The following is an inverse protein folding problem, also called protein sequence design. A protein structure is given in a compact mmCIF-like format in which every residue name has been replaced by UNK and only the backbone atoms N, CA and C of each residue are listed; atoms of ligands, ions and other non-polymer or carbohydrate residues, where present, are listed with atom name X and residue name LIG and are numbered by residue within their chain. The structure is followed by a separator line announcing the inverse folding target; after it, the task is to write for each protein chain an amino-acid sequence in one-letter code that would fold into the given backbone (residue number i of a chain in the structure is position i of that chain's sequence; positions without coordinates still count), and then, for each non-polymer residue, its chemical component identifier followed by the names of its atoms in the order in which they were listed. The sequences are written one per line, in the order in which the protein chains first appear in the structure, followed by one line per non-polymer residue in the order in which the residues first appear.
data_IF_557789366538
#
_entry.id   IF_557789366538
#
_cell.length_a   1.000
_cell.length_b   1.000
_cell.length_c   1.000
_cell.angle_alpha   90.00
_cell.angle_beta   90.00
_cell.angle_gamma   90.00
#
_symmetry.space_group_name_H-M   'P 1'
#
loop_
_entity.id
_entity.type
_entity.pdbx_description
1 polymer ?
#
# COMPACT_ATOMS: atom_id res chain seq x y z
N UNK A 1 -22.50 8.87 -6.94
CA UNK A 1 -22.63 9.16 -7.91
C UNK A 1 -22.25 8.34 -9.04
N UNK A 2 -23.34 8.17 -9.81
CA UNK A 2 -22.90 6.97 -10.99
C UNK A 2 -22.27 7.93 -12.22
N UNK A 3 -20.96 8.08 -12.06
CA UNK A 3 -20.02 8.62 -12.90
C UNK A 3 -19.60 7.36 -13.53
N UNK A 4 -20.53 7.77 -14.85
CA UNK A 4 -20.05 7.32 -16.52
C UNK A 4 -18.90 8.42 -16.39
N UNK A 5 -17.50 8.09 -16.29
CA UNK A 5 -16.44 8.85 -16.95
C UNK A 5 -16.17 8.11 -18.18
N UNK A 6 -15.64 9.43 -18.83
CA UNK A 6 -14.99 8.43 -20.60
C UNK A 6 -13.70 8.28 -19.62
N UNK A 7 -13.92 6.77 -20.17
CA UNK A 7 -12.49 5.90 -20.79
C UNK A 7 -11.48 6.66 -21.70
N UNK A 8 -10.38 6.87 -21.34
CA UNK A 8 -9.48 7.21 -22.68
C UNK A 8 -8.59 6.23 -22.45
N UNK A 9 -7.80 6.14 -23.75
CA UNK A 9 -6.91 5.46 -23.51
C UNK A 9 -5.44 5.70 -22.93
N UNK A 10 -4.72 4.78 -22.67
CA UNK A 10 -3.45 5.34 -21.94
C UNK A 10 -2.72 5.94 -23.22
N UNK A 11 -1.98 6.46 -22.27
CA UNK A 11 -0.61 7.25 -23.07
C UNK A 11 0.78 6.17 -24.20
N UNK A 12 0.81 6.67 -25.33
CA UNK A 12 1.74 5.49 -25.94
C UNK A 12 3.36 4.67 -25.26
N UNK A 13 3.27 5.53 -24.41
CA UNK A 13 4.85 4.46 -23.41
C UNK A 13 3.70 3.33 -22.09
N UNK A 14 3.00 3.30 -21.81
CA UNK A 14 2.18 3.01 -21.11
C UNK A 14 1.23 1.64 -21.58
N UNK A 15 2.30 0.50 -22.38
CA UNK A 15 1.53 -0.60 -22.91
C UNK A 15 0.94 -1.15 -21.44
N UNK A 16 0.37 -2.36 -21.57
CA UNK A 16 -0.53 -3.28 -21.17
C UNK A 16 -1.11 -2.76 -20.06
N UNK A 17 -1.78 -1.20 -20.08
CA UNK A 17 -2.65 -0.45 -19.27
C UNK A 17 -4.25 -0.75 -19.79
N UNK A 18 -4.87 -0.87 -19.25
CA UNK A 18 -6.57 -1.02 -19.42
C UNK A 18 -7.02 0.77 -19.48
N UNK A 19 -8.03 0.88 -20.66
CA UNK A 19 -8.55 2.24 -20.05
C UNK A 19 -8.59 2.91 -19.29
N UNK A 20 -8.67 4.10 -19.39
CA UNK A 20 -8.47 4.71 -17.81
C UNK A 20 -9.85 5.75 -17.27
N UNK A 21 -10.29 6.11 -16.54
CA UNK A 21 -11.60 7.27 -16.33
C UNK A 21 -10.52 8.57 -16.16
N UNK A 22 -10.57 9.51 -16.59
CA UNK A 22 -10.69 11.13 -16.49
C UNK A 22 -11.05 11.75 -15.42
N UNK A 23 -10.72 12.14 -14.24
CA UNK A 23 -11.22 12.81 -13.45
C UNK A 23 -10.65 14.31 -13.05
N UNK A 24 -11.50 15.19 -12.90
CA UNK A 24 -11.15 16.46 -12.50
C UNK A 24 -11.53 17.07 -10.75
N UNK A 25 -10.73 17.69 -10.30
CA UNK A 25 -10.91 18.17 -8.88
C UNK A 25 -11.19 19.80 -9.07
N UNK A 26 -12.08 20.22 -7.94
CA UNK A 26 -12.51 21.47 -7.68
C UNK A 26 -11.80 22.73 -8.28
N UNK A 27 -10.49 22.16 -8.52
CA UNK A 27 -9.43 23.58 -8.53
C UNK A 27 -8.90 23.10 -10.37
N UNK A 28 -9.44 22.08 -11.42
CA UNK A 28 -9.72 22.31 -12.78
C UNK A 28 -8.52 21.35 -12.70
N UNK A 29 -7.43 20.64 -11.65
CA UNK A 29 -6.57 19.50 -12.02
C UNK A 29 -7.27 17.86 -12.87
N UNK A 30 -6.63 17.53 -13.61
CA UNK A 30 -7.57 16.08 -14.62
C UNK A 30 -5.63 14.79 -13.90
N UNK A 31 -6.38 14.01 -13.58
CA UNK A 31 -5.68 12.70 -13.31
C UNK A 31 -6.38 11.95 -13.84
N UNK A 32 -5.78 10.91 -13.78
CA UNK A 32 -6.31 9.32 -14.42
C UNK A 32 -6.78 7.87 -13.44
N UNK A 33 -7.57 7.61 -13.51
CA UNK A 33 -7.57 5.97 -12.45
C UNK A 33 -7.95 5.18 -13.55
N UNK A 34 -7.71 3.90 -12.52
CA UNK A 34 -8.31 2.80 -13.31
C UNK A 34 -9.68 2.64 -12.48
N UNK A 35 -11.24 2.17 -13.09
CA UNK A 35 -12.02 2.22 -12.87
C UNK A 35 -12.75 0.97 -12.51
N UNK A 36 -12.22 0.45 -10.79
CA UNK A 36 -12.64 -0.66 -10.17
C UNK A 36 -14.28 -1.08 -9.91
N UNK A 37 -15.02 0.14 -9.90
CA UNK A 37 -16.64 0.03 -9.71
C UNK A 37 -17.06 1.06 -9.05
N UNK A 38 -16.63 0.66 -7.37
CA UNK A 38 -17.06 1.48 -6.40
C UNK A 38 -15.93 2.01 -5.85
N UNK A 39 -14.55 1.81 -6.32
CA UNK A 39 -13.56 2.41 -6.15
C UNK A 39 -12.24 2.95 -7.26
N UNK A 40 -12.00 4.37 -6.90
CA UNK A 40 -10.65 4.25 -8.24
C UNK A 40 -9.46 3.16 -7.50
N UNK A 41 -8.49 2.57 -9.21
CA UNK A 41 -7.33 2.15 -8.78
C UNK A 41 -6.27 2.39 -9.14
N UNK A 42 -5.42 2.16 -8.82
CA UNK A 42 -4.01 2.77 -9.21
C UNK A 42 -3.73 2.55 -11.06
N UNK A 43 -3.61 3.38 -11.59
CA UNK A 43 -3.57 2.37 -13.06
C UNK A 43 -2.21 1.88 -13.41
N UNK A 44 -2.29 0.38 -12.86
CA UNK A 44 -1.04 -0.35 -12.95
C UNK A 44 -1.44 -1.13 -14.48
N UNK A 45 -0.49 -1.80 -14.59
CA UNK A 45 0.10 -2.48 -15.77
C UNK A 45 -0.93 -4.28 -15.61
N UNK A 46 -1.99 -4.55 -15.57
CA UNK A 46 -2.86 -5.39 -15.27
C UNK A 46 -2.99 -6.12 -16.72
N UNK A 47 -2.42 -5.69 -17.72
CA UNK A 47 -3.01 -6.32 -19.30
C UNK A 47 -3.84 -5.58 -20.17
N UNK A 48 -3.63 -5.16 -21.38
CA UNK A 48 -4.49 -4.36 -22.12
C UNK A 48 -5.87 -5.04 -22.65
N UNK A 49 -6.19 -6.87 -22.17
CA UNK A 49 -7.47 -7.48 -22.31
C UNK A 49 -7.83 -7.04 -21.12
N UNK A 50 -7.46 -6.83 -19.99
CA UNK A 50 -8.18 -6.90 -18.80
C UNK A 50 -9.13 -5.51 -18.90
N UNK A 51 -9.83 -5.24 -17.35
CA UNK A 51 -10.16 -4.50 -17.00
C UNK A 51 -10.32 -4.03 -15.76
N UNK A 52 -10.06 -2.96 -15.12
CA UNK A 52 -10.06 -2.70 -13.09
C UNK A 52 -10.97 -3.75 -12.78
N UNK A 53 -12.34 -3.52 -12.62
CA UNK A 53 -13.63 -3.84 -12.30
C UNK A 53 -13.05 -5.73 -12.28
N UNK A 54 -13.00 -6.01 -13.49
CA UNK A 54 -13.00 -7.81 -13.51
C UNK A 54 -11.76 -8.02 -12.34
N UNK A 55 -10.24 -7.38 -12.72
CA UNK A 55 -9.02 -7.48 -11.87
C UNK A 55 -9.54 -7.54 -10.45
N UNK A 56 -9.98 -6.94 -9.88
CA UNK A 56 -10.49 -6.86 -8.64
C UNK A 56 -11.24 -7.77 -8.03
N UNK A 57 -12.20 -8.69 -8.92
CA UNK A 57 -12.95 -9.68 -8.71
C UNK A 57 -12.36 -10.79 -9.30
N UNK A 58 -11.22 -10.94 -9.96
CA UNK A 58 -10.13 -11.50 -9.57
C UNK A 58 -9.18 -12.37 -8.85
N UNK A 59 -9.27 -10.71 -8.11
CA UNK A 59 -8.13 -10.61 -6.50
C UNK A 59 -9.23 -11.82 -5.84
N UNK A 60 -10.64 -11.23 -5.77
CA UNK A 60 -11.24 -11.96 -5.07
C UNK A 60 -11.41 -13.25 -5.10
N UNK A 61 -12.20 -13.25 -5.97
CA UNK A 61 -11.94 -15.22 -6.42
C UNK A 61 -10.99 -15.89 -6.57
N UNK A 62 -9.79 -15.72 -5.83
CA UNK A 62 -8.43 -16.45 -6.46
C UNK A 62 -8.19 -17.60 -5.75
N UNK A 63 -7.68 -18.22 -5.78
CA UNK A 63 -7.40 -19.43 -5.14
C UNK A 63 -6.26 -19.27 -4.03
N UNK A 64 -6.41 -19.52 -3.16
CA UNK A 64 -5.40 -19.32 -1.90
C UNK A 64 -5.06 -20.62 -1.59
N UNK A 65 -4.06 -20.54 -1.22
CA UNK A 65 -3.36 -21.93 -0.64
C UNK A 65 -2.92 -21.45 1.19
N UNK A 66 -2.94 -22.69 1.79
CA UNK A 66 -3.09 -22.61 3.14
C UNK A 66 -1.84 -21.81 3.86
N UNK A 67 -0.86 -22.19 3.57
CA UNK A 67 0.46 -21.18 3.63
C UNK A 67 0.87 -20.26 2.90
N UNK A 68 -0.19 -19.54 2.14
CA UNK A 68 -0.28 -18.13 1.92
C UNK A 68 0.58 -17.14 3.10
N UNK A 69 0.94 -16.08 3.26
CA UNK A 69 0.74 -14.91 3.77
C UNK A 69 0.58 -13.80 3.08
N UNK A 70 -0.33 -12.84 3.52
CA UNK A 70 -0.68 -11.54 2.74
C UNK A 70 -0.40 -10.62 3.36
N UNK A 71 0.00 -9.62 3.00
CA UNK A 71 0.49 -8.32 3.95
C UNK A 71 -0.66 -7.07 2.42
N UNK A 72 -1.37 -6.85 3.82
CA UNK A 72 -2.50 -5.78 3.43
C UNK A 72 -2.34 -4.17 3.51
N UNK A 73 -2.30 -3.10 3.23
CA UNK A 73 -1.94 -1.73 3.33
C UNK A 73 -3.09 -0.71 2.71
N UNK A 74 -2.70 0.77 2.90
CA UNK A 74 -3.30 1.37 1.92
C UNK A 74 -2.15 1.97 1.79
N UNK A 75 -2.26 2.74 0.41
CA UNK A 75 -0.71 2.82 -0.25
C UNK A 75 -0.10 4.28 0.88
N UNK A 76 0.98 3.54 1.07
CA UNK A 76 2.33 4.51 1.88
C UNK A 76 2.19 4.59 3.40
N UNK A 77 1.47 3.14 3.84
CA UNK A 77 1.49 3.02 5.22
C UNK A 77 2.96 2.18 5.59
N UNK A 78 3.72 1.92 4.42
CA UNK A 78 5.08 0.64 4.96
C UNK A 78 5.28 -0.09 3.95
N UNK A 79 4.47 -0.29 2.80
CA UNK A 79 4.66 -2.00 2.83
C UNK A 79 5.52 -2.38 2.35
N UNK A 80 6.81 -0.96 1.32
CA UNK A 80 8.19 -2.13 1.05
C UNK A 80 9.12 -2.20 2.30
N UNK A 81 8.94 -2.06 2.82
CA UNK A 81 9.63 -1.95 4.23
C UNK A 81 9.34 -2.85 5.50
N UNK A 82 8.07 -2.66 5.42
CA UNK A 82 7.59 -4.94 5.74
C UNK A 82 7.20 -5.91 5.01
N UNK A 83 7.29 -5.77 3.41
CA UNK A 83 7.56 -6.46 2.19
C UNK A 83 9.03 -7.19 2.77
N UNK A 84 9.59 -6.46 2.81
CA UNK A 84 11.11 -6.79 3.08
C UNK A 84 11.65 -7.49 4.17
N UNK A 85 11.30 -7.24 5.32
CA UNK A 85 11.20 -7.76 7.00
C UNK A 85 10.31 -8.94 6.73
N UNK A 86 9.64 -9.23 6.14
CA UNK A 86 8.71 -10.86 6.26
C UNK A 86 9.41 -11.58 4.87
N UNK A 87 9.96 -11.05 4.42
CA UNK A 87 10.61 -11.77 3.18
C UNK A 87 12.04 -12.17 3.69
N UNK A 88 12.88 -11.74 4.71
CA UNK A 88 13.84 -11.91 5.28
C UNK A 88 13.56 -12.94 6.41
N UNK A 89 12.38 -12.79 7.02
CA UNK A 89 11.89 -13.38 8.27
C UNK A 89 11.45 -15.18 7.80
N UNK A 90 10.82 -15.11 6.44
CA UNK A 90 10.62 -16.15 5.46
C UNK A 90 11.78 -17.07 5.34
N UNK A 91 12.89 -16.33 4.75
CA UNK A 91 13.86 -17.07 4.04
C UNK A 91 15.04 -17.30 5.18
N UNK A 92 15.19 -16.73 6.34
CA UNK A 92 16.05 -17.12 7.58
C UNK A 92 16.91 -16.69 7.19
N UNK A 93 17.44 -15.35 6.68
CA UNK A 93 17.83 -14.66 6.41
C UNK A 93 18.19 -12.67 6.27
N UNK A 94 18.90 -12.13 6.34
CA UNK A 94 18.94 -11.07 6.58
C UNK A 94 19.64 -10.55 5.66
N UNK A 95 19.76 -10.73 4.32
CA UNK A 95 20.27 -10.81 2.72
C UNK A 95 19.41 -10.06 2.18
N UNK A 96 19.24 -8.83 1.92
CA UNK A 96 18.55 -8.16 0.99
C UNK A 96 18.24 -8.62 -0.48
N UNK A 97 19.48 -9.18 -1.04
CA UNK A 97 20.16 -9.30 -2.19
C UNK A 97 19.56 -10.54 -2.73
N UNK A 98 19.02 -11.28 -1.78
CA UNK A 98 18.33 -12.35 -1.64
C UNK A 98 17.07 -12.50 -3.11
N UNK A 99 17.55 -12.92 -4.70
CA UNK A 99 16.01 -13.00 -5.57
C UNK A 99 15.72 -14.89 -5.16
N UNK A 100 14.59 -14.18 -4.25
CA UNK A 100 13.03 -15.30 -4.12
C UNK A 100 12.24 -13.73 -4.50
N UNK A 101 12.38 -12.91 -5.62
CA UNK A 101 11.02 -12.74 -6.11
C UNK A 101 10.22 -13.75 -7.25
N UNK A 102 10.29 -15.12 -6.80
CA UNK A 102 9.60 -16.00 -7.58
C UNK A 102 8.38 -16.42 -6.88
N UNK A 103 8.62 -15.84 -5.02
CA UNK A 103 7.35 -16.02 -4.10
C UNK A 103 6.60 -14.98 -3.88
N UNK A 104 6.88 -13.28 -4.30
CA UNK A 104 6.42 -12.59 -3.81
C UNK A 104 5.35 -11.72 -4.91
N UNK A 105 4.09 -11.50 -4.48
CA UNK A 105 3.17 -11.01 -5.77
C UNK A 105 2.44 -9.94 -4.99
N UNK A 106 2.25 -8.08 -5.84
CA UNK A 106 1.80 -7.39 -5.56
C UNK A 106 0.54 -8.15 -6.59
N UNK A 107 -0.48 -7.80 -5.87
CA UNK A 107 -1.95 -8.53 -6.66
C UNK A 107 -2.68 -7.51 -7.54
N UNK A 108 -2.33 -6.35 -7.38
CA UNK A 108 -3.05 -5.41 -7.68
C UNK A 108 -2.02 -4.37 -8.93
N UNK A 109 -0.79 -4.95 -9.20
CA UNK A 109 -0.23 -4.73 -10.65
C UNK A 109 0.42 -6.33 -11.49
N UNK A 110 -0.68 -7.54 -10.78
CA UNK A 110 0.05 -8.44 -11.38
C UNK A 110 -1.69 -9.07 -11.56
N UNK A 111 -1.25 -9.43 -13.18
CA UNK A 111 -2.60 -10.82 -13.77
C UNK A 111 -2.45 -11.71 -13.03
N UNK A 112 -3.99 -11.65 -12.23
CA UNK A 112 -4.61 -12.78 -11.34
C UNK A 112 -3.99 -14.13 -11.89
N UNK A 113 -4.21 -14.54 -13.39
CA UNK A 113 -4.18 -15.88 -13.51
C UNK A 113 -2.53 -16.25 -13.93
N UNK A 114 -1.29 -15.63 -13.26
CA UNK A 114 -0.04 -15.56 -13.14
C UNK A 114 0.33 -15.82 -12.16
N UNK A 115 -0.31 -15.95 -10.98
CA UNK A 115 -0.55 -16.00 -9.71
C UNK A 115 0.07 -17.50 -8.96
N UNK A 116 -0.95 -18.12 -9.39
CA UNK A 116 -0.35 -20.06 -9.33
C UNK A 116 0.74 -20.41 -9.68
N UNK A 117 1.87 -19.67 -10.58
CA UNK A 117 2.73 -20.17 -11.06
C UNK A 117 4.31 -19.98 -10.02
N UNK A 118 3.27 -19.15 -8.85
CA UNK A 118 4.37 -18.50 -7.77
C UNK A 118 4.91 -20.22 -6.84
N UNK A 119 6.28 -20.24 -6.51
CA UNK A 119 6.95 -20.80 -5.70
C UNK A 119 6.25 -20.97 -4.09
N UNK A 120 5.51 -21.72 -2.92
CA UNK A 120 5.20 -21.87 -1.91
C UNK A 120 6.35 -21.68 -0.84
N UNK A 121 6.34 -20.93 0.38
CA UNK A 121 4.98 -20.06 0.78
C UNK A 121 4.71 -18.87 -0.48
N UNK A 122 3.51 -17.88 -0.83
CA UNK A 122 3.53 -17.14 -1.79
C UNK A 122 3.34 -16.06 -0.65
N UNK A 123 4.00 -15.06 -0.80
CA UNK A 123 4.17 -13.73 -0.13
C UNK A 123 3.12 -12.39 -1.43
N UNK A 124 2.04 -12.90 -0.57
CA UNK A 124 0.81 -11.79 -1.60
C UNK A 124 1.40 -10.44 -0.80
N UNK A 125 0.73 -9.09 -1.87
CA UNK A 125 0.52 -8.11 -1.48
C UNK A 125 -0.55 -7.50 -1.86
N UNK A 126 -1.67 -6.26 -1.03
CA UNK A 126 -2.74 -5.65 -1.75
C UNK A 126 -2.81 -4.80 -1.41
N UNK A 127 -3.73 -3.36 -2.41
CA UNK A 127 -3.69 -2.46 -1.67
C UNK A 127 -5.41 -2.19 -1.49
N UNK A 128 -6.19 -3.35 -1.54
CA UNK A 128 -7.59 -3.09 -2.48
C UNK A 128 -7.93 -3.37 -0.94
N UNK A 129 -9.37 -2.70 -0.72
CA UNK A 129 -9.82 -2.37 0.69
C UNK A 129 -10.87 -4.12 1.04
N UNK A 130 -10.76 -3.94 2.10
CA UNK A 130 -10.98 -5.46 2.91
C UNK A 130 -12.36 -6.18 2.01
N UNK A 131 -13.34 -5.41 1.72
CA UNK A 131 -14.74 -6.24 0.83
C UNK A 131 -13.93 -6.82 -0.50
N UNK A 132 -13.36 -6.58 -0.73
CA UNK A 132 -12.07 -6.86 -1.73
C UNK A 132 -11.49 -8.01 -1.92
N UNK A 133 -10.96 -8.46 -0.48
CA UNK A 133 -10.16 -9.29 0.03
C UNK A 133 -10.24 -10.47 -0.95
N UNK A 134 -9.45 -11.68 -1.25
CA UNK A 134 -9.81 -12.86 -1.73
C UNK A 134 -10.50 -13.55 -0.60
N UNK A 135 -11.57 -14.29 -0.93
CA UNK A 135 -12.70 -14.73 0.16
C UNK A 135 -12.19 -15.88 0.73
N UNK A 136 -11.07 -16.64 -0.24
CA UNK A 136 -10.59 -17.64 0.35
C UNK A 136 -9.66 -17.52 1.21
N UNK A 137 -8.93 -16.38 1.46
CA UNK A 137 -7.49 -16.15 2.51
C UNK A 137 -8.34 -15.89 3.98
N UNK A 138 -9.78 -15.17 4.39
CA UNK A 138 -10.81 -15.36 5.36
C UNK A 138 -11.12 -17.12 5.66
N UNK A 139 -11.93 -17.95 4.62
CA UNK A 139 -11.83 -19.00 4.67
C UNK A 139 -11.10 -20.03 5.32
N UNK A 140 -9.96 -19.75 4.72
CA UNK A 140 -8.71 -20.80 5.43
C UNK A 140 -8.09 -20.09 6.08
N UNK A 141 -8.41 -19.30 7.05
CA UNK A 141 -7.81 -17.97 8.09
C UNK A 141 -6.26 -18.33 7.88
N UNK A 142 -6.10 -17.89 6.30
CA UNK A 142 -4.41 -17.57 6.41
C UNK A 142 -3.85 -16.13 7.48
N UNK A 143 -2.72 -16.24 7.42
CA UNK A 143 -1.74 -15.00 8.26
C UNK A 143 -2.17 -13.95 7.76
N UNK A 144 -2.14 -12.90 7.78
CA UNK A 144 -2.56 -11.46 7.40
C UNK A 144 -2.27 -10.35 8.26
N UNK A 145 -0.98 -9.97 7.57
CA UNK A 145 -0.46 -8.56 8.19
C UNK A 145 -0.86 -7.45 7.66
N UNK A 146 -1.94 -6.60 8.57
CA UNK A 146 -2.46 -5.05 7.83
C UNK A 146 -2.05 -4.06 8.16
N UNK A 147 -1.03 -3.58 7.66
CA UNK A 147 -0.22 -2.29 7.66
C UNK A 147 -0.38 -0.79 7.93
N UNK A 148 0.00 -0.08 9.30
CA UNK A 148 -1.37 0.81 9.67
C UNK A 148 -0.01 1.94 9.82
N UNK A 149 -0.43 3.28 9.47
CA UNK A 149 0.21 4.38 10.05
C UNK A 149 -0.77 5.92 10.12
N UNK A 150 -0.15 6.79 10.70
CA UNK A 150 -0.88 7.68 11.02
C UNK A 150 -1.18 8.75 9.94
N UNK A 151 -2.74 8.72 9.70
CA UNK A 151 -3.23 9.27 8.60
C UNK A 151 -2.69 10.52 7.93
N UNK A 152 -2.27 11.65 8.64
CA UNK A 152 -1.61 12.42 8.46
C UNK A 152 -0.43 12.74 6.92
N UNK A 153 0.60 11.85 8.00
CA UNK A 153 1.60 11.55 7.45
C UNK A 153 1.39 10.40 6.13
N UNK A 154 0.39 9.83 6.32
CA UNK A 154 0.05 8.76 4.92
C UNK A 154 -0.38 9.88 4.00
N UNK A 155 -1.15 10.99 4.28
CA UNK A 155 -1.84 11.34 3.09
C UNK A 155 -0.60 12.43 2.74
N UNK A 156 0.27 13.03 3.43
CA UNK A 156 1.81 13.43 2.65
C UNK A 156 2.94 12.83 2.25
N UNK A 157 2.98 11.70 3.00
CA UNK A 157 3.85 10.52 1.63
C UNK A 157 3.11 9.95 0.58
N UNK A 158 1.34 10.38 0.18
CA UNK A 158 0.70 9.50 -1.11
C UNK A 158 0.83 10.68 -2.03
N UNK A 159 0.59 12.20 -1.54
CA UNK A 159 0.69 13.54 -2.29
C UNK A 159 2.06 13.22 -2.96
N UNK A 160 3.40 13.03 -2.30
CA UNK A 160 4.88 13.08 -2.50
C UNK A 160 4.66 12.17 -3.75
N UNK A 161 4.14 11.21 -3.34
CA UNK A 161 4.21 9.67 -4.48
C UNK A 161 3.82 10.04 -5.26
N UNK A 162 2.63 10.53 -5.52
CA UNK A 162 2.10 10.76 -6.75
C UNK A 162 2.39 11.56 -8.09
N UNK A 163 2.72 12.94 -6.67
CA UNK A 163 3.16 14.26 -7.46
C UNK A 163 4.82 13.86 -8.50
N UNK A 164 5.11 12.86 -7.90
CA UNK A 164 6.35 12.16 -8.13
C UNK A 164 6.68 11.18 -9.65
N UNK A 165 5.39 10.79 -9.92
CA UNK A 165 5.24 10.14 -10.79
C UNK A 165 5.20 11.08 -12.16
N UNK A 166 5.27 10.36 -13.45
CA UNK A 166 4.92 10.85 -14.83
C UNK A 166 3.24 10.53 -14.81
N UNK A 167 2.67 11.66 -15.90
CA UNK A 167 1.51 11.63 -16.42
C UNK A 167 1.71 10.26 -17.38
N UNK A 168 0.18 9.18 -16.72
CA UNK A 168 -1.07 9.57 -16.17
C UNK A 168 -1.05 9.28 -14.71
N UNK A 169 0.26 8.30 -14.16
CA UNK A 169 0.39 8.14 -12.64
C UNK A 169 0.38 9.39 -11.82
N UNK A 170 0.69 10.78 -12.32
CA UNK A 170 0.63 11.87 -11.43
C UNK A 170 -0.73 12.33 -10.62
N UNK A 171 -0.54 13.42 -9.81
CA UNK A 171 -1.32 14.46 -9.37
C UNK A 171 -0.53 15.54 -10.14
N UNK A 172 -1.03 16.85 -10.85
CA UNK A 172 -0.68 18.17 -10.88
C UNK A 172 -0.84 19.13 -10.16
N UNK A 173 -1.51 19.19 -8.95
CA UNK A 173 -1.88 19.69 -8.41
C UNK A 173 -1.19 19.91 -7.34
N UNK A 174 -1.15 21.31 -6.21
CA UNK A 174 -0.18 21.13 -5.08
C UNK A 174 -0.95 20.71 -3.97
N UNK A 175 -0.36 20.37 -2.94
CA UNK A 175 -0.49 20.00 -1.47
C UNK A 175 -1.96 20.33 -1.10
N UNK A 176 -1.77 21.62 -0.91
CA UNK A 176 -3.04 22.44 -0.81
C UNK A 176 -4.07 21.69 -1.03
N UNK A 177 -4.36 21.56 -2.63
CA UNK A 177 -5.08 21.12 -3.50
C UNK A 177 -5.70 19.51 -3.17
N UNK A 178 -4.55 18.89 -2.77
CA UNK A 178 -3.80 17.93 -2.81
C UNK A 178 -5.46 16.96 -1.42
N UNK A 179 -4.73 18.00 -0.84
CA UNK A 179 -4.78 18.05 1.06
C UNK A 179 -7.13 17.92 1.01
N UNK A 180 -7.26 18.64 0.15
CA UNK A 180 -8.71 18.91 0.23
C UNK A 180 -9.21 18.32 -0.91
N UNK A 181 -8.90 17.66 -1.94
CA UNK A 181 -9.62 16.24 -2.86
C UNK A 181 -9.81 15.14 -1.78
N UNK A 182 -8.11 15.48 -1.10
CA UNK A 182 -8.02 13.36 -0.63
C UNK A 182 -9.04 13.68 0.81
N UNK A 183 -9.66 14.63 1.61
CA UNK A 183 -10.59 14.73 2.92
C UNK A 183 -12.59 14.68 2.30
N UNK A 184 -11.96 15.30 1.01
CA UNK A 184 -13.60 15.51 0.32
C UNK A 184 -14.35 14.79 -0.63
N UNK A 185 -13.65 13.37 -1.04
CA UNK A 185 -13.80 12.26 -1.95
C UNK A 185 -12.99 11.09 -1.69
N UNK A 186 -11.51 11.22 -1.23
CA UNK A 186 -10.33 10.31 -1.35
C UNK A 186 -9.67 10.48 -2.60
N UNK A 187 -8.78 9.14 -2.93
CA UNK A 187 -8.06 9.28 -3.93
C UNK A 187 -8.00 7.48 -4.43
N UNK A 188 -6.98 7.28 -4.49
CA UNK A 188 -6.57 5.79 -4.86
C UNK A 188 -7.05 5.21 -3.97
N UNK A 189 -8.05 3.37 -3.91
CA UNK A 189 -8.50 2.57 -2.78
C UNK A 189 -9.29 3.51 -2.01
N UNK A 190 -10.38 4.54 -2.67
CA UNK A 190 -10.90 5.43 -1.83
C UNK A 190 -10.95 6.30 -0.81
N UNK A 191 -11.64 6.42 0.15
CA UNK A 191 -11.20 7.21 1.45
C UNK A 191 -10.70 6.65 1.86
N UNK A 192 -9.50 7.18 3.04
CA UNK A 192 -8.59 6.45 3.78
C UNK A 192 -9.11 6.05 5.43
N UNK A 193 -9.90 7.55 5.47
CA UNK A 193 -10.71 6.73 6.94
C UNK A 193 -11.77 5.78 6.85
N UNK A 194 -12.40 5.73 4.97
CA UNK A 194 -13.15 4.49 5.90
C UNK A 194 -12.77 3.32 5.33
N UNK A 195 -11.38 3.07 4.39
CA UNK A 195 -11.01 1.83 4.18
C UNK A 195 -10.31 1.66 5.45
N UNK A 196 -9.75 2.66 6.27
CA UNK A 196 -9.19 2.29 8.19
C UNK A 196 -10.50 1.14 8.88
N UNK A 197 -11.49 2.45 8.84
CA UNK A 197 -13.02 1.22 9.66
C UNK A 197 -13.10 0.30 8.91
N UNK A 198 -13.17 0.03 7.57
CA UNK A 198 -13.77 -1.27 6.79
C UNK A 198 -12.76 -2.25 6.73
N UNK A 199 -11.34 -1.65 7.17
CA UNK A 199 -10.09 -2.94 7.74
C UNK A 199 -10.80 -3.29 9.53
N UNK A 200 -10.90 -2.69 10.50
CA UNK A 200 -10.99 -2.27 11.14
C UNK A 200 -12.13 -3.44 11.61
N UNK A 201 -13.40 -3.29 11.09
CA UNK A 201 -14.36 -3.90 11.22
C UNK A 201 -14.28 -5.27 10.77
N UNK A 202 -13.70 -5.14 9.53
CA UNK A 202 -13.30 -6.81 8.70
C UNK A 202 -12.64 -7.72 9.57
N UNK A 203 -11.50 -7.01 10.57
CA UNK A 203 -10.67 -7.88 11.04
C UNK A 203 -11.76 -7.77 12.44
N UNK A 204 -12.59 -7.38 12.98
CA UNK A 204 -13.59 -7.77 14.37
C UNK A 204 -14.49 -8.45 14.42
N UNK A 205 -14.85 -8.63 12.38
CA UNK A 205 -16.11 -9.87 11.90
C UNK A 205 -15.72 -10.83 12.12
N UNK A 206 -14.26 -11.36 11.85
CA UNK A 206 -13.64 -12.05 11.69
C UNK A 206 -12.35 -12.75 12.62
N UNK A 207 -12.97 -13.05 14.35
CA UNK A 207 -11.74 -13.17 14.74
C UNK A 207 -11.06 -14.04 15.23
N UNK A 208 -11.73 -15.10 14.61
CA UNK A 208 -10.94 -16.28 14.02
C UNK A 208 -9.40 -16.50 13.20
N UNK A 209 -9.28 -15.31 12.03
CA UNK A 209 -8.49 -15.23 11.59
C UNK A 209 -7.37 -14.57 11.97
N UNK A 210 -6.13 -15.13 11.80
CA UNK A 210 -5.22 -14.39 12.30
C UNK A 210 -4.52 -13.40 11.44
N UNK A 211 -4.86 -12.22 12.10
CA UNK A 211 -4.69 -10.96 12.24
C UNK A 211 -3.78 -10.17 12.75
N UNK A 212 -2.44 -9.34 12.01
CA UNK A 212 -1.70 -8.79 12.92
C UNK A 212 -1.32 -7.35 12.20
N UNK A 213 -1.76 -6.47 13.27
CA UNK A 213 -2.30 -5.04 12.80
C UNK A 213 -0.28 -4.44 12.81
N UNK A 214 0.20 -4.30 12.12
CA UNK A 214 1.38 -3.33 11.82
C UNK A 214 1.65 -1.96 11.89
N UNK A 215 1.72 -1.43 12.99
CA UNK A 215 1.31 0.79 13.41
C UNK A 215 3.49 0.99 12.54
N UNK A 216 3.43 1.63 11.63
CA UNK A 216 4.27 2.37 11.39
C UNK A 216 5.14 2.83 12.11
N UNK A 217 4.08 3.72 12.83
CA UNK A 217 5.21 4.21 14.31
C UNK A 217 5.65 3.57 15.47
N UNK A 218 5.48 2.48 15.38
CA UNK A 218 5.77 1.36 16.17
C UNK A 218 6.86 0.97 16.41
N UNK A 219 6.77 0.69 14.95
CA UNK A 219 8.65 0.24 14.30
C UNK A 219 8.92 1.03 14.22
N UNK A 220 8.45 2.24 13.68
CA UNK A 220 9.94 3.46 13.72
C UNK A 220 10.58 3.69 14.66
N UNK A 221 9.58 3.45 16.06
CA UNK A 221 10.01 3.20 17.80
C UNK A 221 11.05 2.47 17.86
N UNK A 222 10.29 1.09 17.67
CA UNK A 222 11.22 0.23 17.86
C UNK A 222 11.61 -0.69 17.01
N UNK A 223 12.26 -0.72 15.82
CA UNK A 223 12.65 -1.54 14.66
C UNK A 223 12.40 -3.18 15.43
N UNK A 224 13.24 -3.19 16.17
CA UNK A 224 13.92 -4.79 16.74
C UNK A 224 12.76 -5.59 17.31
N UNK A 225 11.89 -4.96 17.84
CA UNK A 225 10.72 -5.69 19.05
C UNK A 225 9.86 -5.45 17.60
N UNK A 226 9.59 -4.47 16.54
CA UNK A 226 8.69 -5.05 15.65
C UNK A 226 8.92 -6.11 15.07
N UNK A 227 10.26 -6.30 14.37
CA UNK A 227 10.39 -7.73 13.79
C UNK A 227 10.42 -8.92 14.58
N UNK A 228 10.83 -8.65 16.02
CA UNK A 228 11.02 -9.80 16.84
C UNK A 228 8.89 -10.49 16.92
N UNK A 229 8.38 -9.60 16.95
CA UNK A 229 6.89 -9.39 17.24
C UNK A 229 5.88 -9.80 15.61
N UNK A 230 7.09 -9.65 14.32
CA UNK A 230 6.16 -10.33 13.07
C UNK A 230 6.77 -11.52 13.15
N UNK A 231 8.21 -11.77 13.24
CA UNK A 231 8.50 -13.38 13.56
C UNK A 231 7.33 -14.42 14.68
N UNK A 232 7.25 -13.54 15.46
CA UNK A 232 6.29 -14.89 16.77
C UNK A 232 5.16 -14.82 15.66
N UNK A 233 4.52 -13.54 15.18
CA UNK A 233 3.38 -13.91 14.35
C UNK A 233 3.61 -14.82 13.41
N UNK A 234 4.05 -14.77 12.50
CA UNK A 234 4.62 -15.78 11.11
C UNK A 234 5.31 -16.73 11.88
N UNK A 235 5.42 -17.54 13.40
CA UNK A 235 5.74 -18.96 13.43
C UNK A 235 7.39 -18.83 12.81
N UNK A 236 7.92 -17.66 12.19
CA UNK A 236 9.19 -18.55 11.17
C UNK A 236 10.66 -19.14 11.92
N UNK A 237 10.18 -18.71 12.96
CA UNK A 237 11.67 -19.13 13.97
C UNK A 237 12.90 -19.03 14.30
N UNK A 238 12.89 -17.57 13.53
CA UNK A 238 14.54 -17.10 13.37
C UNK A 238 14.34 -16.67 14.87
N UNK A 239 16.02 -16.63 15.57
CA UNK A 239 16.66 -16.04 16.18
C UNK A 239 16.68 -14.66 16.85
N UNK A 240 16.27 -14.36 18.00
CA UNK A 240 16.63 -13.17 18.40
C UNK A 240 17.80 -12.19 17.61
N UNK A 241 18.57 -12.39 17.42
CA UNK A 241 19.70 -12.25 16.87
C UNK A 241 20.05 -11.75 15.61
N UNK A 242 18.76 -12.93 14.36
CA UNK A 242 18.83 -12.74 12.97
C UNK A 242 17.59 -11.54 12.99
N UNK A 243 16.98 -11.46 14.05
CA UNK A 243 15.81 -10.42 14.08
C UNK A 243 15.76 -8.80 14.31
N UNK A 244 17.20 -8.68 14.70
CA UNK A 244 17.87 -7.56 15.05
C UNK A 244 19.05 -7.45 13.65
N UNK A 245 19.55 -8.55 13.32
CA UNK A 245 20.21 -8.22 12.00
C UNK A 245 19.33 -7.71 10.57
N UNK A 246 17.75 -8.08 10.92
CA UNK A 246 16.99 -7.97 9.84
C UNK A 246 16.32 -6.43 9.68
N UNK A 247 16.69 -6.16 11.22
CA UNK A 247 16.00 -4.71 11.38
C UNK A 247 16.86 -4.04 11.11
N UNK A 248 18.57 -4.21 11.40
CA UNK A 248 19.05 -3.11 10.79
C UNK A 248 19.59 -3.16 9.28
N UNK A 249 19.33 -4.42 8.54
CA UNK A 249 19.19 -4.52 7.45
C UNK A 249 18.27 -3.81 6.57
N UNK A 250 16.80 -3.60 7.12
CA UNK A 250 16.10 -3.05 7.27
C UNK A 250 15.85 -1.83 7.22
N UNK A 251 16.82 -0.86 7.58
CA UNK A 251 16.61 0.42 8.39
C UNK A 251 16.58 1.19 7.01
N UNK A 252 15.84 2.35 7.30
CA UNK A 252 15.73 3.13 6.62
C UNK A 252 16.70 3.87 4.66
N UNK A 253 17.66 3.98 5.70
CA UNK A 253 18.75 4.35 4.81
C UNK A 253 19.61 3.55 4.49
N UNK A 254 19.96 2.42 4.24
CA UNK A 254 20.18 0.98 3.84
C UNK A 254 19.31 0.72 3.00
N UNK A 255 18.11 0.72 3.27
CA UNK A 255 16.89 0.33 1.84
C UNK A 255 17.16 1.04 1.02
N UNK A 256 16.95 2.06 1.15
CA UNK A 256 16.78 3.36 0.36
C UNK A 256 17.77 3.12 -0.70
N UNK A 257 19.10 2.91 -0.47
CA UNK A 257 20.07 3.28 -0.94
C UNK A 257 20.82 1.64 -2.14
N UNK A 258 20.17 0.53 -0.95
CA UNK A 258 20.12 -0.36 -2.04
C UNK A 258 18.85 -0.84 -3.26
N UNK A 259 17.82 -0.39 -2.37
CA UNK A 259 16.22 -0.43 -3.66
C UNK A 259 16.54 0.87 -4.79
N UNK A 260 17.47 1.99 -4.47
CA UNK A 260 17.58 3.04 -5.93
C UNK A 260 18.54 2.40 -6.32
N UNK A 261 19.53 1.77 -6.13
CA UNK A 261 20.22 1.51 -7.01
C UNK A 261 20.28 0.09 -7.71
N UNK A 262 19.28 -0.96 -6.97
CA UNK A 262 19.01 -2.01 -8.02
C UNK A 262 17.20 -1.93 -8.64
N UNK A 263 16.49 -0.62 -8.53
CA UNK A 263 15.39 -0.61 -9.53
C UNK A 263 15.76 -0.75 -10.59
N UNK A 264 14.59 -1.44 -11.43
CA UNK A 264 14.36 -1.47 -12.56
C UNK A 264 14.24 -0.81 -13.10
N UNK A 265 14.51 -0.61 -14.71
CA UNK A 265 14.59 0.64 -15.69
C UNK A 265 13.24 0.94 -16.36
N UNK A 266 12.36 0.18 -16.58
CA UNK A 266 11.20 0.05 -16.11
C UNK A 266 10.02 0.87 -15.26
N UNK A 267 10.69 0.40 -13.92
CA UNK A 267 9.82 1.15 -12.49
C UNK A 267 10.46 2.45 -12.52
N UNK A 268 11.97 2.42 -12.34
CA UNK A 268 12.48 4.14 -12.92
C UNK A 268 11.71 4.87 -13.91
N UNK A 269 11.16 4.61 -15.02
CA UNK A 269 10.70 4.96 -16.35
C UNK A 269 9.01 5.59 -15.58
N UNK A 270 8.91 4.97 -15.01
CA UNK A 270 7.17 6.00 -14.35
C UNK A 270 7.58 7.06 -13.56
N UNK A 271 8.79 7.32 -12.75
CA UNK A 271 9.01 8.72 -12.26
C UNK A 271 9.41 9.74 -13.14
N UNK A 272 9.11 10.97 -12.33
CA UNK A 272 10.14 12.48 -13.06
C UNK A 272 11.37 11.76 -12.66
N UNK A 273 12.24 12.38 -13.75
CA UNK A 273 13.85 12.19 -13.83
C UNK A 273 14.29 10.84 -13.33
N UNK A 274 13.45 9.80 -14.19
CA UNK A 274 13.16 8.14 -14.19
C UNK A 274 14.33 7.38 -13.41
N UNK A 275 14.26 8.09 -11.74
CA UNK A 275 14.50 7.59 -10.82
C UNK A 275 13.37 7.45 -9.91
N UNK A 276 13.31 6.32 -8.98
CA UNK A 276 12.36 5.76 -8.00
C UNK A 276 12.34 6.76 -6.99
N UNK A 277 11.05 7.31 -6.64
CA UNK A 277 10.43 7.88 -5.28
C UNK A 277 10.58 7.47 -4.19
N UNK A 278 10.47 5.91 -4.06
CA UNK A 278 9.44 5.46 -3.04
C UNK A 278 10.20 5.57 -1.34
N UNK A 279 11.54 5.64 -1.32
CA UNK A 279 11.73 6.52 -0.05
C UNK A 279 12.20 7.54 0.04
N UNK A 280 11.42 8.03 0.26
CA UNK A 280 11.34 9.74 0.62
C UNK A 280 12.46 9.95 2.09
N UNK A 281 11.51 10.15 2.78
CA UNK A 281 11.82 10.47 4.25
C UNK A 281 12.00 9.07 5.17
N UNK A 282 10.87 9.00 5.05
CA UNK A 282 10.55 7.20 6.81
C UNK A 282 10.67 7.58 7.85
N UNK A 283 9.93 8.87 8.16
CA UNK A 283 9.93 9.57 9.50
C UNK A 283 8.59 9.53 9.78
N UNK A 284 8.39 10.15 11.26
CA UNK A 284 6.86 9.87 12.11
C UNK A 284 7.07 11.75 12.39
N UNK A 285 5.98 12.05 11.50
CA UNK A 285 5.65 14.05 12.09
C UNK A 285 5.88 14.66 10.94
N UNK A 286 6.30 14.16 10.01
CA UNK A 286 7.06 15.28 8.50
C UNK A 286 5.76 15.85 8.07
N UNK A 287 4.33 15.49 8.48
CA UNK A 287 3.40 15.77 8.19
C UNK A 287 3.41 17.65 8.58
N UNK A 288 3.95 18.08 9.77
CA UNK A 288 4.05 19.36 10.46
C UNK A 288 4.95 20.15 9.71
N UNK A 289 5.59 19.63 8.87
CA UNK A 289 5.92 20.99 7.30
C UNK A 289 5.40 21.05 6.21
N UNK A 290 3.89 20.60 6.18
CA UNK A 290 3.25 20.80 4.91
C UNK A 290 1.83 21.03 5.26
N UNK A 291 1.30 20.76 6.75
CA UNK A 291 -0.34 21.10 7.26
C UNK A 291 0.01 22.60 7.69
N UNK A 292 -1.04 23.21 6.71
CA UNK A 292 -0.54 24.63 8.06
C UNK A 292 -1.54 24.49 9.01
N UNK A 293 -1.88 25.48 9.98
CA UNK A 293 -2.70 25.23 11.11
C UNK A 293 -3.89 24.95 11.01
N UNK A 294 -4.55 25.90 9.72
CA UNK A 294 -5.87 25.73 9.51
C UNK A 294 -6.66 24.35 8.77
N UNK A 295 -5.29 23.82 7.75
CA UNK A 295 -5.49 22.29 7.26
C UNK A 295 -5.52 21.36 9.10
N UNK A 296 -4.46 21.76 9.81
CA UNK A 296 -4.83 20.47 10.86
C UNK A 296 -5.66 20.60 11.32
N UNK A 297 -6.43 22.01 11.77
CA UNK A 297 -7.82 21.72 12.70
C UNK A 297 -9.17 21.29 11.80
N UNK A 298 -9.26 21.38 10.33
CA UNK A 298 -9.45 20.95 9.44
C UNK A 298 -9.54 19.33 9.61
N UNK A 299 -8.46 18.71 9.71
CA UNK A 299 -8.21 17.35 9.35
C UNK A 299 -8.72 16.70 11.03
N UNK A 300 -8.36 17.38 11.56
CA UNK A 300 -8.40 16.54 13.41
C UNK A 300 -9.81 16.71 13.70
N UNK A 301 -10.65 17.89 13.11
CA UNK A 301 -12.35 17.92 13.01
C UNK A 301 -12.72 16.72 12.57
N UNK A 302 -12.29 16.33 11.53
CA UNK A 302 -13.26 15.56 10.15
C UNK A 302 -12.57 14.08 10.76
N UNK A 303 -11.61 13.93 11.26
CA UNK A 303 -11.12 12.32 11.53
C UNK A 303 -11.25 11.95 13.37
N UNK A 304 -11.86 12.98 14.64
CA UNK A 304 -12.54 13.07 15.37
C UNK A 304 -13.96 12.48 15.21
N UNK A 305 -14.61 13.39 14.03
CA UNK A 305 -15.37 12.89 13.90
C UNK A 305 -16.08 11.53 13.35
N UNK A 306 -15.13 11.09 11.47
CA UNK A 306 -15.18 9.68 10.93
C UNK A 306 -14.62 8.52 11.92
N UNK A 307 -13.13 9.00 12.83
CA UNK A 307 -12.46 7.60 13.73
C UNK A 307 -12.41 7.67 14.81
N UNK A 308 -14.36 8.05 15.65
CA UNK A 308 -14.55 7.77 16.86
C UNK A 308 -14.59 6.71 17.51
N UNK A 309 -15.05 5.63 16.58
CA UNK A 309 -14.68 4.05 17.09
C UNK A 309 -13.59 3.34 16.13
N UNK A 310 -12.42 4.22 16.26
CA UNK A 310 -11.01 3.39 15.49
C UNK A 310 -10.45 3.32 16.76
N UNK A 311 -10.17 1.92 16.85
CA UNK A 311 -9.08 1.68 18.03
C UNK A 311 -7.30 1.56 17.83
N UNK A 312 -7.40 1.75 16.63
CA UNK A 312 -5.29 2.20 16.45
C UNK A 312 -5.23 3.39 17.00
N UNK A 313 -4.34 3.71 18.45
CA UNK A 313 -3.98 5.03 18.61
C UNK A 313 -2.91 4.97 17.75
N UNK A 314 -3.11 6.61 17.29
CA UNK A 314 -1.41 6.74 16.61
C UNK A 314 -0.45 7.74 17.40
N UNK A 315 0.69 7.96 17.08
CA UNK A 315 1.91 8.25 17.30
C UNK A 315 2.10 10.04 16.16
N UNK A 316 1.41 10.86 16.33
CA UNK A 316 1.98 11.95 15.61
C UNK A 316 3.20 12.72 14.93
N UNK A 317 3.80 11.93 16.20
CA UNK A 317 5.15 12.46 16.42
C UNK A 317 6.47 11.56 17.12
N UNK A 318 7.62 11.53 16.90
CA UNK A 318 8.69 10.49 17.56
C UNK A 318 9.45 11.15 18.06
#
# INVERSE_FOLDING_TARGET
MSNQASLDAPPEWMDDVPPLATLTDRFGNSFYFGNAGDFWFHPFRIGADNDFRTHVQDIRSMNIRDDDIMICSYPKTGLHWNMEIVKMLMDGSANMDNEVEARRCFLDSTRISSVSDRASPRLLLTHVPFRWLPKQALEKKIKIIFLNRNPKDTLVSLYHHMHSHKVPLNYPGTFEQFFHLFLEVGYIYGDLFDYLMEWQNGMEDNPDVPFYTCVFEEMKLNPEEAVKKLNQFLGTGCSEELCEQIADACNFTKMKQQKESTAPPIVNALFKGNKIAFYRKGEVGDWKNWFTVAMNEQFDQEYNKRMSNYKTVYKYTL
#
